data_IF_254317472793
#
_entry.id   IF_254317472793
#
_cell.length_a   1.000
_cell.length_b   1.000
_cell.length_c   1.000
_cell.angle_alpha   90.00
_cell.angle_beta   90.00
_cell.angle_gamma   90.00
#
_symmetry.space_group_name_H-M   'P 1'
#
loop_
_entity.id
_entity.type
_entity.pdbx_description
1 polymer ?
#
# COMPACT_ATOMS: atom_id res chain seq x y z
N UNK A 1 30.50 -15.03 -57.26
CA UNK A 1 30.62 -16.23 -56.84
C UNK A 1 31.81 -16.08 -55.10
N UNK A 2 32.82 -14.92 -55.57
CA UNK A 2 33.29 -14.57 -54.53
C UNK A 2 33.57 -13.85 -53.38
N UNK A 3 32.39 -13.60 -52.50
CA UNK A 3 31.38 -13.14 -51.46
C UNK A 3 31.08 -14.20 -50.55
N UNK A 4 30.98 -15.91 -50.88
CA UNK A 4 30.22 -16.21 -50.14
C UNK A 4 30.61 -16.56 -48.57
N UNK A 5 31.90 -16.19 -48.77
CA UNK A 5 32.93 -16.62 -47.17
C UNK A 5 32.61 -15.46 -45.95
N UNK A 6 32.35 -13.90 -46.76
CA UNK A 6 31.89 -12.82 -46.20
C UNK A 6 30.04 -13.23 -45.77
N UNK A 7 29.26 -13.67 -46.87
CA UNK A 7 28.11 -13.92 -45.92
C UNK A 7 28.36 -14.70 -45.02
N UNK A 8 28.60 -15.92 -44.79
CA UNK A 8 29.03 -17.15 -43.94
C UNK A 8 29.44 -16.27 -42.58
N UNK A 9 30.23 -15.57 -42.32
CA UNK A 9 30.84 -14.92 -41.50
C UNK A 9 29.81 -13.55 -40.90
N UNK A 10 29.37 -12.95 -42.04
CA UNK A 10 28.13 -12.29 -41.18
C UNK A 10 27.09 -13.15 -40.70
N UNK A 11 26.15 -14.17 -41.03
CA UNK A 11 25.23 -14.82 -40.35
C UNK A 11 26.09 -15.33 -39.56
N UNK A 12 27.36 -15.81 -38.97
CA UNK A 12 27.35 -16.83 -38.01
C UNK A 12 27.56 -15.65 -36.71
N UNK A 13 27.76 -14.08 -37.04
CA UNK A 13 28.12 -13.05 -35.82
C UNK A 13 26.92 -12.95 -35.68
N UNK A 14 25.71 -12.71 -36.72
CA UNK A 14 24.16 -12.35 -36.50
C UNK A 14 23.89 -13.61 -35.74
N UNK A 15 24.02 -14.65 -35.89
CA UNK A 15 23.62 -16.01 -34.46
C UNK A 15 24.36 -15.74 -33.54
N UNK A 16 25.34 -15.59 -33.55
CA UNK A 16 26.44 -15.71 -32.07
C UNK A 16 25.79 -13.91 -31.19
N UNK A 17 25.37 -12.88 -32.02
CA UNK A 17 24.86 -11.71 -31.23
C UNK A 17 23.28 -12.04 -30.75
N UNK A 18 22.62 -13.24 -31.84
CA UNK A 18 21.73 -13.47 -30.79
C UNK A 18 21.46 -14.02 -29.95
N UNK A 19 22.69 -15.12 -29.98
CA UNK A 19 22.83 -16.47 -28.72
C UNK A 19 22.88 -15.23 -27.60
N UNK A 20 24.10 -14.11 -27.72
CA UNK A 20 24.53 -13.35 -26.67
C UNK A 20 23.07 -12.79 -26.10
N UNK A 21 22.14 -11.65 -27.26
CA UNK A 21 21.18 -11.64 -26.58
C UNK A 21 20.28 -12.31 -25.92
N UNK A 22 20.02 -13.26 -26.39
CA UNK A 22 19.19 -14.54 -25.60
C UNK A 22 19.58 -14.38 -24.41
N UNK A 23 20.76 -14.72 -24.22
CA UNK A 23 21.24 -14.59 -22.17
C UNK A 23 21.10 -13.23 -21.35
N UNK A 24 21.39 -12.61 -22.44
CA UNK A 24 21.15 -11.07 -21.48
C UNK A 24 20.24 -10.22 -21.83
N UNK A 25 19.55 -10.59 -22.20
CA UNK A 25 17.90 -9.85 -21.86
C UNK A 25 17.13 -10.89 -21.22
N UNK A 26 16.59 -10.00 -19.78
CA UNK A 26 15.55 -10.60 -18.65
C UNK A 26 14.44 -11.22 -19.57
N UNK A 27 14.06 -12.08 -19.38
CA UNK A 27 13.20 -13.11 -19.37
C UNK A 27 11.78 -12.96 -18.61
N UNK A 28 10.93 -11.96 -19.36
CA UNK A 28 9.85 -12.33 -17.99
C UNK A 28 8.31 -11.89 -19.15
N UNK A 29 6.92 -12.23 -18.50
CA UNK A 29 5.89 -11.90 -19.60
C UNK A 29 5.51 -10.59 -19.74
N UNK A 30 5.63 -9.81 -18.88
CA UNK A 30 6.49 -8.39 -18.92
C UNK A 30 7.22 -7.51 -18.25
N UNK A 31 7.82 -6.69 -19.13
CA UNK A 31 9.41 -6.76 -17.79
C UNK A 31 8.55 -5.39 -17.42
N UNK A 32 9.24 -4.93 -16.07
CA UNK A 32 8.57 -3.88 -15.35
C UNK A 32 8.74 -2.62 -16.11
N UNK A 33 8.20 -1.17 -16.31
CA UNK A 33 8.15 -0.28 -16.97
C UNK A 33 8.12 0.98 -16.05
N UNK A 34 8.63 1.98 -16.94
CA UNK A 34 9.16 3.44 -16.08
C UNK A 34 7.73 4.31 -16.65
N UNK A 35 6.93 4.49 -15.68
CA UNK A 35 5.49 4.99 -15.94
C UNK A 35 5.57 6.35 -14.89
N UNK A 36 6.51 6.59 -14.88
CA UNK A 36 6.84 8.21 -14.36
C UNK A 36 5.94 8.40 -13.09
N UNK A 37 6.41 7.50 -12.12
CA UNK A 37 5.63 7.57 -10.58
C UNK A 37 5.96 5.89 -10.01
N UNK A 38 5.80 6.05 -8.91
CA UNK A 38 6.28 5.19 -7.61
C UNK A 38 5.00 5.07 -6.62
N UNK A 39 4.52 4.17 -6.16
CA UNK A 39 3.93 3.73 -5.23
C UNK A 39 4.88 3.52 -3.77
N UNK A 40 4.65 4.71 -2.90
CA UNK A 40 5.44 4.52 -1.87
C UNK A 40 4.11 4.45 -0.57
N UNK A 41 4.22 3.83 0.98
CA UNK A 41 3.67 4.05 2.02
C UNK A 41 4.45 3.37 2.88
N UNK A 42 3.34 3.57 4.00
CA UNK A 42 3.60 3.51 5.32
C UNK A 42 2.58 2.61 6.46
N UNK A 43 3.10 1.65 7.07
CA UNK A 43 2.18 0.72 7.64
C UNK A 43 2.46 1.14 9.15
N UNK A 44 1.68 1.80 10.17
CA UNK A 44 2.41 2.25 11.45
C UNK A 44 1.67 0.54 12.21
N UNK A 45 1.91 0.17 14.02
CA UNK A 45 1.01 -0.41 14.50
C UNK A 45 -0.24 -0.16 14.68
N UNK A 46 -0.79 -1.32 14.80
CA UNK A 46 -2.59 -1.36 15.16
C UNK A 46 -2.75 -0.47 16.61
N UNK A 47 -3.74 0.28 16.08
CA UNK A 47 -4.83 1.60 16.81
C UNK A 47 -3.68 2.84 16.80
N UNK A 48 -2.93 3.01 15.63
CA UNK A 48 -2.01 4.70 15.48
C UNK A 48 -3.11 5.21 14.83
N UNK A 49 -3.07 6.30 15.51
CA UNK A 49 -4.02 7.49 15.09
C UNK A 49 -3.95 7.84 13.55
N UNK A 50 -4.62 8.47 13.16
CA UNK A 50 -4.35 9.07 12.27
C UNK A 50 -3.53 10.55 11.87
N UNK A 51 -3.82 11.01 12.83
CA UNK A 51 -2.64 12.27 13.17
C UNK A 51 -0.97 11.68 13.69
N UNK A 52 -0.78 10.60 14.16
CA UNK A 52 0.23 9.63 14.16
C UNK A 52 1.07 9.57 12.92
N UNK A 53 -0.29 8.54 11.81
CA UNK A 53 0.18 8.42 10.27
C UNK A 53 0.34 9.88 9.33
N UNK A 54 -0.30 10.62 9.72
CA UNK A 54 0.35 12.02 9.13
C UNK A 54 1.63 12.27 9.34
N UNK A 55 2.29 12.11 10.71
CA UNK A 55 3.61 13.09 10.84
C UNK A 55 4.83 11.90 10.41
N UNK A 56 3.99 10.43 9.99
CA UNK A 56 5.29 9.51 9.63
C UNK A 56 5.47 9.95 7.80
N UNK A 57 3.88 10.29 7.37
CA UNK A 57 3.65 10.75 6.34
C UNK A 57 4.36 12.18 5.57
N UNK A 58 5.00 13.19 6.42
CA UNK A 58 5.82 14.00 6.11
C UNK A 58 7.35 13.49 6.43
N UNK A 59 7.62 12.77 7.04
CA UNK A 59 8.75 12.26 7.04
C UNK A 59 9.03 11.84 5.72
N UNK A 60 8.27 10.96 5.47
CA UNK A 60 8.41 9.98 3.66
C UNK A 60 8.17 10.65 2.76
N UNK A 61 7.45 12.00 2.31
CA UNK A 61 7.19 13.12 2.17
C UNK A 61 9.02 13.69 1.95
N UNK A 62 9.49 14.47 3.12
CA UNK A 62 11.12 14.61 2.89
C UNK A 62 11.81 13.93 2.48
N UNK A 63 11.69 12.84 2.79
CA UNK A 63 12.76 11.78 2.46
C UNK A 63 12.70 11.56 0.70
N UNK A 64 11.86 11.39 0.29
CA UNK A 64 11.43 11.17 -1.13
C UNK A 64 12.03 12.93 -1.85
N UNK A 65 11.14 13.82 -1.20
CA UNK A 65 11.65 15.07 -2.13
C UNK A 65 13.48 15.18 -2.09
N UNK A 66 14.29 14.57 -1.06
CA UNK A 66 15.64 14.13 -1.06
C UNK A 66 16.32 13.78 -2.88
N UNK A 67 15.11 12.80 -3.32
CA UNK A 67 15.97 11.55 -4.01
C UNK A 67 15.76 12.76 -5.53
N UNK A 68 17.10 12.63 -6.24
CA UNK A 68 17.17 13.05 -7.40
C UNK A 68 15.94 12.30 -8.55
N UNK A 69 15.35 13.15 -9.41
CA UNK A 69 14.12 12.62 -10.11
C UNK A 69 12.66 12.54 -9.80
N UNK A 70 12.88 12.69 -8.28
CA UNK A 70 11.59 13.17 -7.81
C UNK A 70 10.92 14.25 -8.43
N UNK A 71 10.08 14.33 -8.87
CA UNK A 71 9.35 16.04 -9.03
C UNK A 71 8.07 16.73 -7.98
N UNK A 72 7.19 15.50 -7.75
CA UNK A 72 6.20 15.67 -6.73
C UNK A 72 5.89 14.30 -5.87
N UNK A 73 4.82 14.26 -4.34
CA UNK A 73 4.87 13.53 -3.49
C UNK A 73 3.13 14.10 -3.80
N UNK A 74 2.47 12.47 -3.82
CA UNK A 74 1.15 13.17 -3.53
C UNK A 74 0.64 12.20 -2.43
N UNK A 75 0.15 12.09 -1.64
CA UNK A 75 0.10 11.59 0.05
C UNK A 75 -1.70 11.37 0.79
N UNK A 76 -2.03 10.16 0.74
CA UNK A 76 -3.37 9.83 1.28
C UNK A 76 -2.94 9.17 2.84
N UNK A 77 -3.16 10.11 3.62
CA UNK A 77 -3.46 9.78 4.71
C UNK A 77 -4.53 9.12 4.74
N UNK A 78 -4.59 7.53 5.95
CA UNK A 78 -5.71 6.94 6.04
C UNK A 78 -6.27 5.59 4.65
N UNK A 79 -5.28 5.83 3.93
CA UNK A 79 -5.83 4.84 2.48
C UNK A 79 -4.54 4.14 2.53
N UNK A 80 -4.98 2.94 1.74
CA UNK A 80 -4.30 1.69 1.76
C UNK A 80 -4.76 1.02 0.21
N UNK A 81 -4.09 2.04 -0.47
CA UNK A 81 -4.67 2.01 -2.22
C UNK A 81 -4.30 0.18 -2.56
N UNK A 82 -3.45 -0.60 -2.14
CA UNK A 82 -3.10 -1.86 -2.57
C UNK A 82 -4.10 -2.28 -2.10
N UNK A 83 -5.19 -2.32 -1.37
CA UNK A 83 -5.91 -3.14 -0.51
C UNK A 83 -7.31 -2.77 -0.59
N UNK A 84 -7.48 -1.33 -1.23
CA UNK A 84 -8.84 -0.30 -1.23
C UNK A 84 -9.60 -0.12 -0.13
N UNK A 85 -8.88 -0.53 0.87
CA UNK A 85 -9.15 -0.14 2.33
C UNK A 85 -9.14 1.31 3.00
N UNK A 86 -9.84 2.00 4.12
CA UNK A 86 -9.19 3.11 4.57
C UNK A 86 -9.50 2.71 6.16
N UNK A 87 -7.54 2.97 6.75
CA UNK A 87 -7.60 2.38 7.37
C UNK A 87 -6.39 3.93 8.30
N UNK A 88 -6.86 3.78 9.45
CA UNK A 88 -6.33 5.23 10.08
C UNK A 88 -4.90 4.90 10.26
N UNK A 89 -3.99 3.79 10.47
CA UNK A 89 -2.62 3.43 10.38
C UNK A 89 -1.66 3.14 9.39
N UNK A 90 -2.20 3.97 7.86
CA UNK A 90 -1.75 3.18 7.18
C UNK A 90 -1.73 4.90 6.21
N UNK A 91 -0.63 4.88 5.20
CA UNK A 91 -1.26 5.93 4.31
C UNK A 91 -0.11 5.32 2.59
N UNK A 92 -1.14 6.10 1.88
CA UNK A 92 -0.83 5.63 0.13
C UNK A 92 0.02 6.65 -0.44
N UNK A 93 1.29 6.75 -0.91
CA UNK A 93 1.60 7.98 -1.86
C UNK A 93 2.14 7.51 -3.34
N UNK A 94 1.71 8.39 -3.88
CA UNK A 94 1.96 8.74 -5.14
C UNK A 94 3.17 9.61 -5.42
N UNK A 95 4.45 8.90 -5.99
CA UNK A 95 6.18 9.89 -6.22
C UNK A 95 5.88 9.67 -7.70
N UNK A 96 5.54 11.11 -7.91
CA UNK A 96 5.45 11.58 -9.26
C UNK A 96 6.91 11.57 -9.70
N UNK A 97 8.29 10.97 -11.30
CA UNK A 97 8.72 11.17 -11.19
C UNK A 97 9.26 12.05 -12.39
N UNK A 98 9.82 13.33 -12.28
CA UNK A 98 10.74 13.82 -13.66
C UNK A 98 10.52 13.22 -14.58
N UNK A 99 10.17 13.90 -15.70
CA UNK A 99 10.16 13.27 -17.02
C UNK A 99 11.32 12.79 -17.45
N UNK A 100 11.23 12.00 -18.65
CA UNK A 100 12.46 11.27 -19.58
C UNK A 100 13.58 12.25 -19.81
N UNK A 101 13.11 13.33 -20.38
CA UNK A 101 14.43 14.04 -20.66
C UNK A 101 14.79 14.76 -19.46
N UNK A 102 14.54 15.11 -18.23
CA UNK A 102 15.06 15.75 -17.02
C UNK A 102 15.41 14.75 -16.04
N UNK A 103 15.78 13.95 -16.14
CA UNK A 103 16.37 12.37 -15.70
C UNK A 103 16.67 11.45 -16.26
N UNK A 104 18.21 10.95 -15.54
CA UNK A 104 19.04 10.08 -15.96
C UNK A 104 18.69 9.21 -15.33
N UNK A 105 18.46 8.74 -14.28
CA UNK A 105 18.39 7.48 -13.56
C UNK A 105 16.80 7.21 -13.78
N UNK A 106 16.64 5.76 -13.76
CA UNK A 106 15.93 4.90 -14.05
C UNK A 106 14.55 4.70 -12.65
N UNK A 107 13.16 4.53 -12.32
CA UNK A 107 11.93 4.08 -11.59
C UNK A 107 13.21 2.95 -10.92
N UNK A 108 13.22 2.14 -11.02
CA UNK A 108 13.96 0.90 -10.57
C UNK A 108 15.06 1.47 -9.55
N UNK A 109 16.11 2.44 -10.10
CA UNK A 109 17.28 2.96 -9.20
C UNK A 109 16.74 3.81 -8.18
N UNK A 110 15.92 4.47 -8.20
CA UNK A 110 14.78 5.55 -7.47
C UNK A 110 14.32 5.08 -6.48
N UNK A 111 13.42 4.04 -7.04
CA UNK A 111 12.98 2.97 -6.05
C UNK A 111 14.16 2.42 -4.92
N UNK A 112 14.87 1.41 -5.14
CA UNK A 112 16.02 1.28 -5.00
C UNK A 112 16.48 2.17 -3.71
N UNK A 113 17.09 3.54 -3.97
CA UNK A 113 17.14 4.06 -3.28
C UNK A 113 16.30 5.15 -2.07
N UNK A 114 14.72 5.25 -2.50
CA UNK A 114 14.13 5.37 -1.60
C UNK A 114 14.02 3.92 -0.63
N UNK A 115 13.81 2.93 -0.97
CA UNK A 115 13.60 2.11 -0.14
C UNK A 115 14.56 1.75 1.27
N UNK A 116 15.77 2.04 0.80
CA UNK A 116 17.09 2.57 1.73
C UNK A 116 16.82 3.65 2.52
N UNK A 117 16.98 4.53 2.24
CA UNK A 117 16.20 5.47 2.59
C UNK A 117 14.61 5.68 4.29
N UNK A 118 14.02 4.67 3.86
CA UNK A 118 12.90 4.52 4.00
C UNK A 118 12.70 3.92 5.69
N UNK A 119 14.08 2.98 5.58
CA UNK A 119 14.70 2.26 6.79
C UNK A 119 14.68 3.25 7.94
N UNK A 120 14.87 4.83 7.57
CA UNK A 120 15.03 5.79 8.72
C UNK A 120 13.72 5.60 9.72
N UNK A 121 12.40 5.68 8.94
CA UNK A 121 11.16 5.47 9.45
C UNK A 121 10.97 4.59 10.71
N UNK A 122 10.84 4.79 11.82
CA UNK A 122 11.16 4.20 12.94
C UNK A 122 9.45 3.47 13.46
N UNK A 123 8.62 4.98 13.64
CA UNK A 123 7.74 4.80 13.60
C UNK A 123 6.49 3.84 13.03
N UNK A 124 7.25 3.30 11.99
CA UNK A 124 5.91 1.94 10.87
C UNK A 124 7.42 1.40 9.97
N UNK A 125 6.66 0.43 9.13
CA UNK A 125 7.04 -0.22 8.09
C UNK A 125 6.67 0.62 6.63
N UNK A 126 7.43 1.41 6.44
CA UNK A 126 8.03 2.70 5.08
C UNK A 126 8.06 1.75 3.54
N UNK A 127 7.72 1.66 2.57
CA UNK A 127 7.96 0.70 1.50
C UNK A 127 7.70 2.07 0.43
N UNK A 128 8.50 1.59 -0.91
CA UNK A 128 8.20 1.95 -1.90
C UNK A 128 8.42 0.54 -3.25
N UNK A 129 7.90 1.05 -4.39
CA UNK A 129 6.77 0.06 -5.33
C UNK A 129 7.16 0.33 -6.74
N UNK A 130 7.64 -0.27 -7.74
CA UNK A 130 7.12 0.20 -8.84
C UNK A 130 5.54 0.01 -8.79
N UNK A 131 5.06 0.29 -9.95
CA UNK A 131 3.50 0.46 -10.52
C UNK A 131 3.43 -1.26 -11.27
N UNK A 132 2.44 -1.69 -11.28
CA UNK A 132 2.26 -3.25 -12.07
C UNK A 132 2.39 -2.61 -13.44
N UNK A 133 2.66 -3.68 -14.05
CA UNK A 133 2.85 -3.19 -15.64
C UNK A 133 1.91 -3.30 -16.47
N UNK A 134 0.33 -4.10 -15.93
CA UNK A 134 -0.46 -3.94 -16.59
C UNK A 134 -1.67 -3.69 -15.05
N UNK A 135 -2.24 -2.23 -14.89
CA UNK A 135 -3.05 -2.40 -14.10
C UNK A 135 -4.57 -3.31 -14.37
N UNK A 136 -4.73 -3.73 -12.94
CA UNK A 136 -6.17 -4.79 -12.88
C UNK A 136 -4.78 -6.42 -12.61
N UNK A 137 -4.09 -6.04 -13.08
CA UNK A 137 -3.21 -7.84 -13.12
C UNK A 137 -2.39 -7.67 -12.13
N UNK A 138 -2.55 -7.40 -10.99
CA UNK A 138 -2.50 -7.58 -9.38
C UNK A 138 -1.54 -6.05 -9.03
N UNK A 139 -1.51 -5.92 -7.75
CA UNK A 139 -1.46 -4.17 -7.22
C UNK A 139 0.04 -4.36 -7.40
N UNK A 140 1.09 -5.10 -7.49
CA UNK A 140 2.13 -5.34 -8.03
C UNK A 140 2.84 -6.36 -8.38
N UNK A 141 4.12 -6.28 -8.98
CA UNK A 141 4.97 -7.27 -9.33
C UNK A 141 5.37 -8.62 -8.50
N UNK A 142 4.90 -10.18 -8.57
CA UNK A 142 4.97 -10.87 -7.78
C UNK A 142 3.84 -12.60 -7.90
N UNK A 143 3.99 -12.62 -6.83
CA UNK A 143 2.75 -13.72 -6.51
C UNK A 143 1.98 -13.66 -5.58
N UNK A 144 0.74 -14.04 -5.83
CA UNK A 144 -0.59 -14.53 -4.56
C UNK A 144 -1.02 -15.41 -4.36
N UNK A 145 -0.87 -15.56 -2.85
CA UNK A 145 -1.43 -16.93 -2.17
C UNK A 145 -2.73 -16.48 -1.30
N UNK A 146 -3.00 -17.85 -1.05
CA UNK A 146 -3.44 -17.95 0.03
C UNK A 146 -3.20 -19.03 1.11
N UNK A 147 -3.78 -17.91 2.08
CA UNK A 147 -2.88 -19.12 3.71
C UNK A 147 -4.11 -19.37 3.98
N UNK A 148 -4.71 -20.84 4.65
CA UNK A 148 -5.86 -21.53 4.70
C UNK A 148 -5.72 -22.09 6.36
N UNK A 149 -6.70 -21.73 7.08
CA UNK A 149 -7.01 -22.53 8.50
C UNK A 149 -7.92 -23.75 8.43
N UNK A 150 -7.04 -25.01 7.48
CA UNK A 150 -7.90 -25.85 7.35
C UNK A 150 -8.22 -27.02 8.51
N UNK A 151 -7.61 -26.92 9.80
CA UNK A 151 -7.60 -27.60 10.99
C UNK A 151 -8.60 -26.48 12.24
N UNK A 152 -8.91 -25.38 11.60
CA UNK A 152 -10.00 -24.49 12.66
C UNK A 152 -9.30 -24.27 13.72
N UNK A 153 -7.52 -24.24 13.82
CA UNK A 153 -6.74 -23.59 14.91
C UNK A 153 -7.16 -22.49 15.38
N UNK A 154 -8.25 -21.90 14.85
CA UNK A 154 -8.51 -19.90 14.77
C UNK A 154 -7.30 -19.08 14.51
N UNK A 155 -8.47 -17.75 15.22
CA UNK A 155 -6.96 -16.67 14.22
C UNK A 155 -5.99 -16.46 14.93
N UNK A 156 -5.75 -16.99 16.19
CA UNK A 156 -4.15 -16.40 16.48
C UNK A 156 -3.33 -17.59 16.31
N UNK A 157 -3.47 -18.70 15.54
CA UNK A 157 -2.45 -19.42 15.22
C UNK A 157 -2.54 -19.17 13.67
N UNK A 158 -3.83 -19.09 13.08
CA UNK A 158 -3.20 -18.61 11.58
C UNK A 158 -2.28 -17.30 11.53
N UNK A 159 -2.12 -16.18 12.34
CA UNK A 159 -1.46 -15.08 12.39
C UNK A 159 -0.29 -15.46 13.06
N UNK A 160 0.11 -16.47 13.66
CA UNK A 160 1.48 -16.75 13.55
C UNK A 160 2.09 -17.61 12.64
N UNK A 161 1.32 -18.65 11.58
CA UNK A 161 1.85 -19.10 10.81
C UNK A 161 2.14 -18.17 9.29
N UNK A 162 1.28 -17.00 9.36
CA UNK A 162 1.76 -15.87 8.59
C UNK A 162 2.70 -15.34 8.36
N UNK A 163 2.80 -15.17 9.84
CA UNK A 163 3.94 -14.10 10.05
C UNK A 163 5.45 -15.54 10.57
N UNK A 164 5.33 -16.42 10.36
CA UNK A 164 6.89 -17.61 10.08
C UNK A 164 6.73 -17.53 8.63
N UNK A 165 5.68 -17.42 8.29
CA UNK A 165 5.57 -17.72 6.70
C UNK A 165 6.21 -16.26 6.09
N UNK A 166 6.11 -15.24 6.61
CA UNK A 166 6.77 -13.99 5.81
C UNK A 166 8.02 -13.35 6.27
N UNK A 167 8.54 -14.12 7.53
CA UNK A 167 9.57 -13.96 7.68
C UNK A 167 10.45 -15.14 6.92
N UNK A 168 10.10 -16.30 6.59
CA UNK A 168 11.01 -17.24 5.73
C UNK A 168 11.08 -16.65 4.26
N UNK A 169 9.78 -15.99 3.68
CA UNK A 169 9.87 -15.31 2.27
C UNK A 169 11.18 -13.86 2.26
N UNK A 170 11.34 -13.25 3.11
CA UNK A 170 11.91 -12.04 3.35
C UNK A 170 13.25 -12.81 3.32
N UNK A 171 13.96 -13.80 4.24
CA UNK A 171 14.91 -14.94 3.90
C UNK A 171 15.15 -15.45 2.50
N UNK A 172 14.31 -15.41 1.66
CA UNK A 172 14.18 -16.28 0.47
C UNK A 172 14.78 -15.09 -0.73
N UNK A 173 16.33 -15.55 -1.05
CA UNK A 173 17.11 -14.96 -2.33
C UNK A 173 15.79 -14.50 -3.62
N UNK A 174 15.55 -13.62 -4.01
CA UNK A 174 14.81 -13.07 -4.97
C UNK A 174 13.28 -13.08 -4.65
N UNK A 175 13.07 -13.06 -3.26
CA UNK A 175 11.30 -12.77 -2.98
C UNK A 175 12.20 -11.19 -1.84
N UNK A 176 10.94 -10.30 -1.97
CA UNK A 176 10.95 -9.26 -0.79
C UNK A 176 9.53 -8.96 -0.48
N UNK A 177 9.51 -8.37 0.68
CA UNK A 177 8.50 -7.74 1.05
C UNK A 177 7.04 -8.51 1.13
N UNK A 178 6.87 -9.58 1.76
CA UNK A 178 5.57 -10.27 1.81
C UNK A 178 4.56 -9.44 2.40
N UNK A 179 3.63 -9.02 1.62
CA UNK A 179 2.45 -8.29 2.15
C UNK A 179 1.35 -9.12 2.44
N UNK A 180 0.26 -8.95 3.89
CA UNK A 180 -0.75 -9.52 3.98
C UNK A 180 -2.10 -8.58 4.58
N UNK A 181 -3.58 -8.60 4.15
CA UNK A 181 -4.02 -7.62 4.58
C UNK A 181 -4.47 -8.67 5.77
N UNK A 182 -4.08 -9.67 6.41
CA UNK A 182 -5.01 -10.63 7.45
C UNK A 182 -4.13 -9.52 9.03
N UNK A 183 -5.02 -9.03 9.85
CA UNK A 183 -4.44 -8.56 10.82
C UNK A 183 -5.23 -9.40 12.10
N UNK A 184 -4.73 -9.99 13.19
CA UNK A 184 -5.68 -10.48 14.26
C UNK A 184 -5.97 -9.83 15.58
N UNK A 185 -4.51 -9.33 15.37
CA UNK A 185 -4.27 -8.45 16.58
C UNK A 185 -4.84 -6.54 16.39
N UNK A 186 -5.23 -6.61 16.10
CA UNK A 186 -6.21 -5.28 16.36
C UNK A 186 -6.99 -4.77 17.76
N UNK A 187 -6.81 -3.89 18.51
CA UNK A 187 -7.41 -3.21 19.55
C UNK A 187 -8.47 -3.63 19.12
N UNK A 188 -9.73 -4.14 19.33
CA UNK A 188 -11.05 -3.60 19.90
C UNK A 188 -11.85 -3.26 20.95
N UNK A 189 -12.69 -2.08 21.23
CA UNK A 189 -13.49 -1.96 22.27
C UNK A 189 -15.02 -2.01 22.27
N UNK A 190 -15.20 -3.70 23.38
CA UNK A 190 -16.25 -3.83 22.82
C UNK A 190 -17.27 -2.85 23.98
N UNK A 191 -18.52 -2.33 23.25
CA UNK A 191 -19.79 -2.17 24.28
C UNK A 191 -20.60 -3.37 24.44
N UNK A 192 -21.25 -3.58 26.20
CA UNK A 192 -21.80 -3.90 26.44
C UNK A 192 -23.01 -3.34 27.00
N UNK A 193 -24.02 -3.28 26.53
CA UNK A 193 -24.86 -2.55 26.90
C UNK A 193 -25.85 -3.01 27.57
N UNK A 194 -26.54 -2.73 29.02
CA UNK A 194 -27.65 -3.14 29.36
C UNK A 194 -29.11 -2.62 28.95
N UNK A 195 -29.77 -3.23 28.47
CA UNK A 195 -31.06 -2.83 27.36
C UNK A 195 -31.82 -2.59 28.75
N UNK A 196 -31.94 -3.07 29.50
CA UNK A 196 -33.20 -3.80 30.56
C UNK A 196 -33.10 -2.26 31.56
N UNK A 197 -31.89 -1.63 31.76
CA UNK A 197 -31.32 -0.71 32.53
C UNK A 197 -31.75 1.13 31.79
N UNK A 198 -31.57 0.70 30.09
CA UNK A 198 -31.57 1.69 29.43
C UNK A 198 -33.81 1.82 29.05
N UNK A 199 -33.83 0.63 29.24
CA UNK A 199 -35.61 0.80 29.36
C UNK A 199 -35.99 1.37 30.30
N UNK A 200 -35.80 0.55 31.56
CA UNK A 200 -36.17 1.44 32.85
C UNK A 200 -35.77 2.50 33.10
N UNK A 201 -35.02 3.41 32.47
CA UNK A 201 -34.63 4.69 32.75
C UNK A 201 -35.75 5.66 31.62
N UNK A 202 -36.56 4.99 30.54
CA UNK A 202 -37.59 5.54 29.66
C UNK A 202 -36.58 5.81 28.45
N UNK A 203 -35.78 5.07 28.27
CA UNK A 203 -34.79 5.65 27.21
C UNK A 203 -35.02 4.47 25.69
N UNK A 204 -35.50 4.92 24.81
CA UNK A 204 -35.46 4.40 23.36
C UNK A 204 -34.13 3.90 23.31
N UNK A 205 -33.70 2.48 22.76
CA UNK A 205 -32.26 1.83 22.60
C UNK A 205 -32.57 2.35 20.94
N UNK A 206 -33.36 2.68 20.35
CA UNK A 206 -32.81 3.65 18.85
C UNK A 206 -32.09 5.08 19.07
N UNK A 207 -32.28 5.62 20.14
CA UNK A 207 -32.10 6.83 20.84
C UNK A 207 -30.47 6.95 21.09
N UNK A 208 -30.32 5.80 21.81
CA UNK A 208 -28.87 5.25 22.57
C UNK A 208 -27.97 4.95 21.19
N UNK A 209 -28.47 4.05 20.21
CA UNK A 209 -27.80 3.75 19.16
C UNK A 209 -27.17 4.81 18.24
N UNK A 210 -28.30 5.60 18.31
CA UNK A 210 -27.68 7.13 17.44
C UNK A 210 -26.62 7.89 18.09
N UNK A 211 -27.27 7.92 19.41
CA UNK A 211 -26.13 8.88 19.81
C UNK A 211 -24.83 8.32 19.66
N UNK A 212 -24.63 7.04 19.99
CA UNK A 212 -23.45 6.21 20.03
C UNK A 212 -22.61 6.03 18.19
N UNK A 213 -23.59 6.47 18.10
CA UNK A 213 -23.03 6.65 16.34
C UNK A 213 -22.38 8.30 16.03
N UNK A 214 -22.96 8.85 16.65
CA UNK A 214 -22.72 10.36 16.21
C UNK A 214 -21.50 10.83 17.43
N UNK A 215 -21.23 10.10 18.56
CA UNK A 215 -20.52 10.09 19.21
C UNK A 215 -19.14 8.99 18.55
N UNK A 216 -18.83 8.11 17.98
CA UNK A 216 -18.05 6.94 18.30
C UNK A 216 -17.93 7.13 16.47
N UNK A 217 -18.87 7.54 15.66
CA UNK A 217 -18.45 7.60 14.43
C UNK A 217 -19.30 8.39 13.52
N UNK A 218 -20.16 8.95 12.79
CA UNK A 218 -21.16 9.33 12.13
C UNK A 218 -21.59 9.24 11.70
N UNK A 219 -23.31 10.36 11.46
CA UNK A 219 -24.49 10.04 11.22
C UNK A 219 -23.91 10.86 9.51
N UNK A 220 -24.74 10.46 8.62
CA UNK A 220 -25.31 10.64 7.12
C UNK A 220 -26.33 11.55 7.40
N UNK A 221 -26.76 12.75 7.32
CA UNK A 221 -27.42 13.77 6.99
C UNK A 221 -28.40 13.84 5.55
N UNK A 222 -27.20 13.99 4.84
CA UNK A 222 -28.20 14.54 3.43
C UNK A 222 -26.59 14.79 2.48
N UNK A 223 -27.03 14.47 0.75
CA UNK A 223 -26.05 14.52 0.01
C UNK A 223 -26.37 16.24 -0.45
N UNK A 224 -25.62 16.88 -1.14
CA UNK A 224 -25.48 18.33 -1.55
C UNK A 224 -24.67 18.36 -3.06
N UNK A 225 -25.41 18.99 -4.00
CA UNK A 225 -24.28 19.57 -5.11
C UNK A 225 -23.58 20.32 -5.52
N UNK A 226 -22.42 20.47 -5.56
CA UNK A 226 -21.75 21.55 -5.54
C UNK A 226 -20.32 21.43 -6.69
N UNK A 227 -20.34 22.46 -7.61
CA UNK A 227 -18.96 22.21 -8.73
C UNK A 227 -19.86 20.86 -9.29
N UNK A 228 -20.40 20.56 -9.66
CA UNK A 228 -21.13 19.03 -10.65
C UNK A 228 -20.49 17.75 -9.67
N UNK A 229 -20.20 18.03 -8.20
CA UNK A 229 -19.98 17.12 -7.75
C UNK A 229 -21.17 16.69 -6.55
N UNK A 230 -21.16 15.48 -5.78
CA UNK A 230 -22.31 15.20 -5.04
C UNK A 230 -21.15 15.08 -3.46
N UNK A 231 -21.38 15.64 -2.85
CA UNK A 231 -21.25 15.65 -1.42
C UNK A 231 -21.88 15.14 -0.36
N UNK A 232 -21.41 14.37 0.76
CA UNK A 232 -22.17 13.66 1.69
C UNK A 232 -22.11 14.94 2.77
N UNK A 233 -23.20 15.32 3.32
CA UNK A 233 -23.04 15.90 4.56
C UNK A 233 -23.26 14.29 5.84
N UNK A 234 -22.08 14.47 6.41
CA UNK A 234 -22.19 14.06 7.91
C UNK A 234 -22.32 14.84 9.00
N UNK A 235 -22.42 14.60 10.41
CA UNK A 235 -22.58 14.63 11.37
C UNK A 235 -22.01 14.08 12.59
N UNK A 236 -21.00 14.74 12.87
CA UNK A 236 -20.32 13.97 14.57
C UNK A 236 -20.29 14.53 15.88
N UNK A 237 -20.21 14.37 17.06
CA UNK A 237 -19.86 15.30 17.89
C UNK A 237 -18.29 15.60 17.53
N UNK A 238 -18.02 16.74 18.61
CA UNK A 238 -16.86 17.12 18.26
C UNK A 238 -15.74 16.55 19.08
N UNK A 239 -14.44 16.28 19.25
CA UNK A 239 -13.67 15.63 19.37
C UNK A 239 -13.19 16.17 21.23
N UNK A 240 -13.43 17.40 21.69
CA UNK A 240 -13.96 17.66 23.58
C UNK A 240 -15.20 16.56 24.01
N UNK A 241 -16.06 15.86 23.12
CA UNK A 241 -17.09 15.48 23.66
C UNK A 241 -16.74 13.74 23.86
N UNK A 242 -15.95 13.90 22.75
CA UNK A 242 -15.68 12.50 22.78
C UNK A 242 -14.80 11.57 23.62
N UNK A 243 -13.64 12.59 24.03
CA UNK A 243 -12.64 12.16 24.27
C UNK A 243 -12.64 11.70 26.00
N UNK A 244 -13.70 11.94 27.09
CA UNK A 244 -14.08 12.17 27.79
C UNK A 244 -14.81 10.44 28.58
#
# INVERSE_FOLDING_TARGET
LGRRGIAFTVYAGLLLSTAILFHIVPTGFIPNQDKLYLFAGAKLPEGASLARTNAVTHQLNKIASTIEGVDITESYVGLNALQSVNTPNQVTSYIILKPFDQRQRSAESITAELNAKLVEVKDGQAYALLPPPIQGLGNGSGYSLYLVDRAGLGYGALQEALTTFQNAIAQTPGMTFPVSSYQANIPQLEVNIDRVKVLAQGVLLSDLFNTLQIYLGSIYINDFNLFGRVYRVLAQADSVFRQK
#
